data_IF_750483763686
#
_entry.id   IF_750483763686
#
_cell.length_a   1.000
_cell.length_b   1.000
_cell.length_c   1.000
_cell.angle_alpha   90.00
_cell.angle_beta   90.00
_cell.angle_gamma   90.00
#
_symmetry.space_group_name_H-M   'P 1'
#
loop_
_entity.id
_entity.type
_entity.pdbx_description
1 polymer ?
#
# COMPACT_ATOMS: atom_id res chain seq x y z
N UNK A 1 5.24 -11.96 -23.96
CA UNK A 1 4.37 -10.62 -23.92
C UNK A 1 3.38 -10.16 -22.94
N UNK A 2 3.84 -9.81 -22.18
CA UNK A 2 3.30 -10.02 -20.41
C UNK A 2 1.62 -9.38 -20.73
N UNK A 3 0.58 -10.06 -19.80
CA UNK A 3 -0.47 -9.59 -19.73
C UNK A 3 -0.85 -8.47 -18.40
N UNK A 4 0.27 -7.57 -18.55
CA UNK A 4 0.25 -6.55 -17.96
C UNK A 4 0.20 -5.29 -18.39
N UNK A 5 0.21 -5.40 -20.11
CA UNK A 5 0.07 -3.95 -20.43
C UNK A 5 -1.34 -3.80 -21.02
N UNK A 6 -2.24 -4.20 -20.67
CA UNK A 6 -3.36 -4.07 -21.24
C UNK A 6 -4.61 -3.90 -19.87
N UNK A 7 -5.08 -2.84 -19.29
CA UNK A 7 -5.83 -2.29 -18.78
C UNK A 7 -7.14 -3.33 -18.80
N UNK A 8 -7.38 -4.34 -18.16
CA UNK A 8 -8.30 -5.22 -17.71
C UNK A 8 -8.54 -6.96 -17.00
N UNK A 9 -8.08 -5.98 -15.66
CA UNK A 9 -8.22 -6.48 -14.55
C UNK A 9 -7.73 -5.60 -13.06
N UNK A 10 -8.47 -4.92 -12.62
CA UNK A 10 -7.69 -3.79 -11.79
C UNK A 10 -7.16 -5.08 -10.88
N UNK A 11 -6.18 -5.02 -11.04
CA UNK A 11 -5.14 -5.81 -10.15
C UNK A 11 -5.07 -5.62 -8.88
N UNK A 12 -6.89 -6.68 -8.10
CA UNK A 12 -7.19 -6.94 -6.39
C UNK A 12 -5.95 -6.82 -5.85
N UNK A 13 -6.35 -6.37 -4.70
CA UNK A 13 -4.86 -6.42 -3.39
C UNK A 13 -4.45 -7.83 -4.04
N UNK A 14 -5.03 -9.15 -4.21
CA UNK A 14 -4.76 -10.35 -3.84
C UNK A 14 -3.64 -10.68 -5.14
N UNK A 15 -3.82 -10.09 -6.12
CA UNK A 15 -2.59 -10.46 -7.28
C UNK A 15 -0.88 -9.16 -6.52
N UNK A 16 -1.25 -8.48 -6.15
CA UNK A 16 -0.26 -7.53 -5.68
C UNK A 16 0.01 -8.24 -4.57
N UNK A 17 -0.06 -8.76 -3.45
CA UNK A 17 -0.14 -9.87 -2.49
C UNK A 17 0.19 -10.46 -2.89
N UNK A 18 0.42 -11.46 -3.83
CA UNK A 18 0.96 -12.54 -4.68
C UNK A 18 2.05 -12.51 -5.08
N UNK A 19 2.48 -11.12 -5.84
CA UNK A 19 3.45 -10.71 -6.06
C UNK A 19 4.47 -10.20 -5.31
N UNK A 20 3.69 -9.37 -3.94
CA UNK A 20 4.67 -9.00 -2.93
C UNK A 20 5.36 -10.04 -1.91
N UNK A 21 4.16 -11.49 -2.01
CA UNK A 21 5.25 -12.50 -1.46
C UNK A 21 6.38 -13.34 -1.95
N UNK A 22 6.29 -13.19 -3.23
CA UNK A 22 7.41 -13.75 -4.17
C UNK A 22 9.17 -12.97 -4.15
N UNK A 23 8.19 -11.48 -3.66
CA UNK A 23 9.35 -10.50 -3.80
C UNK A 23 10.32 -10.52 -1.95
N UNK A 24 9.10 -11.44 -1.56
CA UNK A 24 9.45 -11.46 0.14
C UNK A 24 9.24 -9.63 0.60
N UNK A 25 8.32 -9.15 0.21
CA UNK A 25 8.39 -7.54 0.79
C UNK A 25 7.02 -8.08 1.46
N UNK A 26 6.60 -6.63 2.21
CA UNK A 26 5.52 -6.43 2.77
C UNK A 26 4.25 -5.33 1.02
N UNK A 27 3.26 -5.63 1.24
CA UNK A 27 2.57 -5.15 0.21
C UNK A 27 2.26 -3.75 0.41
N UNK A 28 2.53 -3.41 1.33
CA UNK A 28 2.42 -2.33 2.11
C UNK A 28 4.07 -1.31 1.70
N UNK A 29 5.18 -2.04 2.01
CA UNK A 29 6.32 -1.48 1.13
C UNK A 29 6.22 -1.36 -0.09
N UNK A 30 5.66 -1.77 -1.18
CA UNK A 30 5.69 -1.90 -2.08
C UNK A 30 4.48 -0.66 -2.81
N UNK A 31 3.29 -0.64 -2.38
CA UNK A 31 2.56 0.61 -1.80
C UNK A 31 2.97 2.12 -1.35
N UNK A 32 4.02 2.01 -0.10
CA UNK A 32 4.95 2.84 0.08
C UNK A 32 5.48 3.53 -1.07
N UNK A 33 6.39 3.16 -1.60
CA UNK A 33 7.38 2.45 -2.68
C UNK A 33 6.27 3.31 -4.00
N UNK A 34 5.19 3.21 -4.55
CA UNK A 34 4.61 2.95 -5.59
C UNK A 34 3.89 4.79 -5.23
N UNK A 35 3.75 5.33 -3.94
CA UNK A 35 3.28 6.61 -3.81
C UNK A 35 4.15 7.47 -2.95
N UNK A 36 5.07 7.09 -2.49
CA UNK A 36 6.23 8.22 -2.26
C UNK A 36 7.30 8.09 -3.00
N UNK A 37 7.69 7.48 -4.25
CA UNK A 37 8.74 7.21 -4.89
C UNK A 37 9.93 6.97 -3.97
N UNK A 38 10.93 7.34 -4.31
CA UNK A 38 12.63 7.05 -3.91
C UNK A 38 12.96 7.78 -2.37
N UNK A 39 12.30 8.59 -1.95
CA UNK A 39 12.54 9.48 -1.18
C UNK A 39 12.12 8.71 0.10
N UNK A 40 13.23 8.70 0.91
CA UNK A 40 12.69 8.20 2.04
C UNK A 40 12.02 9.03 3.22
N UNK A 41 12.17 10.40 3.39
CA UNK A 41 11.62 11.47 3.65
C UNK A 41 10.09 11.65 3.37
N UNK A 42 9.80 10.97 2.49
CA UNK A 42 8.39 11.12 1.77
C UNK A 42 7.51 9.98 2.25
N UNK A 43 8.04 8.94 2.43
CA UNK A 43 8.23 7.81 2.66
C UNK A 43 7.69 7.51 4.10
N UNK A 44 8.44 8.02 5.07
CA UNK A 44 8.17 8.23 6.01
C UNK A 44 7.21 9.15 6.84
N UNK A 45 7.14 10.63 6.11
CA UNK A 45 5.92 11.56 6.46
C UNK A 45 4.19 10.67 6.15
N UNK A 46 4.24 9.79 4.54
CA UNK A 46 3.44 8.70 4.45
C UNK A 46 2.88 7.76 5.07
N UNK A 47 4.38 7.16 5.56
CA UNK A 47 3.46 6.15 6.80
C UNK A 47 3.12 6.67 8.15
N UNK A 48 3.52 8.34 8.81
CA UNK A 48 2.84 9.04 9.63
C UNK A 48 1.47 9.49 9.76
N UNK A 49 1.37 9.42 8.19
CA UNK A 49 0.28 9.71 7.72
C UNK A 49 -1.26 9.24 8.17
N UNK A 50 -0.43 7.89 7.50
CA UNK A 50 -1.28 6.46 7.29
C UNK A 50 -1.48 6.28 9.08
N UNK A 51 -0.57 6.18 9.72
CA UNK A 51 -0.69 5.94 11.09
C UNK A 51 -1.93 6.93 12.18
N UNK A 52 -2.09 8.27 11.56
CA UNK A 52 -2.92 8.94 12.14
C UNK A 52 -4.44 8.82 11.84
N UNK A 53 -4.68 8.21 10.40
CA UNK A 53 -5.88 7.82 9.84
C UNK A 53 -5.98 6.90 10.44
N UNK A 54 -5.42 5.68 10.75
CA UNK A 54 -5.66 4.65 11.08
C UNK A 54 -6.21 4.91 12.78
N UNK A 55 -5.49 5.88 13.45
CA UNK A 55 -5.75 5.94 14.60
C UNK A 55 -6.95 5.95 14.50
N UNK A 56 -7.29 7.59 14.11
CA UNK A 56 -8.42 8.00 13.79
C UNK A 56 -10.06 6.70 13.76
N UNK A 57 -9.87 6.52 12.85
CA UNK A 57 -10.59 5.47 12.02
C UNK A 57 -11.09 4.51 13.22
N UNK A 58 -10.05 4.06 13.87
CA UNK A 58 -10.10 2.95 14.79
C UNK A 58 -10.80 3.66 16.03
N UNK A 59 -10.57 5.25 16.78
CA UNK A 59 -11.32 5.65 17.37
C UNK A 59 -12.77 6.02 17.35
N UNK A 60 -13.55 6.35 16.00
CA UNK A 60 -14.88 6.40 15.17
C UNK A 60 -15.27 5.06 15.39
N UNK A 61 -14.52 3.98 15.20
CA UNK A 61 -15.19 2.85 15.49
C UNK A 61 -15.19 2.27 17.27
N UNK A 62 -15.00 2.61 17.93
CA UNK A 62 -14.70 2.95 19.21
C UNK A 62 -16.04 4.09 19.90
N UNK A 63 -16.29 4.83 19.45
CA UNK A 63 -17.15 5.70 19.57
C UNK A 63 -18.88 5.13 19.83
N UNK A 64 -19.20 5.27 20.68
CA UNK A 64 -20.76 5.15 21.30
C UNK A 64 -21.93 5.00 20.35
#
# INVERSE_FOLDING_TARGET
MSSLERDQKSPTMHKLTELCEVMEVHPLTLLTLAYAGDSPRKAEQLLEQVRQELEAVLKERDAP
#
